data_IF_219364125613
#
_entry.id   IF_219364125613
#
_cell.length_a   1.000
_cell.length_b   1.000
_cell.length_c   1.000
_cell.angle_alpha   90.00
_cell.angle_beta   90.00
_cell.angle_gamma   90.00
#
_symmetry.space_group_name_H-M   'P 1'
#
loop_
_entity.id
_entity.type
_entity.pdbx_description
1 polymer ?
#
# COMPACT_ATOMS: atom_id res chain seq x y z
N UNK A 1 5.91 -11.83 -6.15
CA UNK A 1 4.61 -11.70 -5.47
C UNK A 1 5.09 -10.28 -4.93
N UNK A 2 5.43 -8.63 -5.33
CA UNK A 2 6.11 -7.63 -4.81
C UNK A 2 5.11 -7.11 -3.75
N UNK A 3 5.28 -6.25 -2.81
CA UNK A 3 4.59 -5.28 -2.14
C UNK A 3 4.99 -4.20 -2.72
N UNK A 4 4.03 -3.41 -2.95
CA UNK A 4 3.86 -2.33 -3.53
C UNK A 4 2.90 -1.50 -2.92
N UNK A 5 3.16 -0.24 -2.97
CA UNK A 5 2.44 0.90 -1.91
C UNK A 5 1.12 1.34 -3.05
N UNK A 6 -0.09 1.54 -2.16
CA UNK A 6 -1.54 1.51 -3.06
C UNK A 6 -1.32 3.21 -3.95
N UNK A 7 -0.39 3.84 -2.94
CA UNK A 7 -0.35 5.20 -3.78
C UNK A 7 -0.21 5.10 -5.19
N UNK A 8 0.30 4.38 -5.89
CA UNK A 8 1.06 3.92 -7.19
C UNK A 8 -0.58 3.79 -8.17
N UNK A 9 -1.45 3.60 -7.33
CA UNK A 9 -3.07 2.68 -7.73
C UNK A 9 -4.03 3.95 -7.64
N UNK A 10 -3.63 5.12 -6.83
CA UNK A 10 -4.32 6.37 -6.43
C UNK A 10 -4.51 7.40 -7.86
N UNK A 11 -5.61 7.86 -7.48
CA UNK A 11 -5.42 8.89 -8.94
C UNK A 11 -4.27 10.19 -8.60
N UNK A 12 -3.31 10.26 -7.22
CA UNK A 12 -2.22 11.20 -7.70
C UNK A 12 -1.37 10.34 -8.35
N UNK A 13 -1.65 9.25 -7.57
CA UNK A 13 0.36 8.40 -8.24
C UNK A 13 -0.07 8.04 -9.79
N UNK A 14 -1.44 7.82 -10.43
CA UNK A 14 -1.19 7.82 -11.63
C UNK A 14 -1.00 8.70 -12.22
N UNK A 15 -1.76 9.85 -11.75
CA UNK A 15 -1.52 11.18 -12.70
C UNK A 15 0.37 11.74 -12.53
N UNK A 16 0.73 11.11 -11.33
CA UNK A 16 2.36 11.56 -11.37
C UNK A 16 3.15 11.01 -12.28
N UNK A 17 3.17 9.42 -12.33
CA UNK A 17 3.35 8.24 -12.98
C UNK A 17 3.59 8.91 -14.59
N UNK A 18 2.21 9.57 -15.24
CA UNK A 18 2.03 9.95 -16.29
C UNK A 18 2.50 11.65 -16.24
N UNK A 19 3.03 12.15 -15.44
CA UNK A 19 3.98 13.24 -15.99
C UNK A 19 5.88 12.89 -15.65
N UNK A 20 5.94 11.91 -15.16
CA UNK A 20 7.15 10.89 -15.60
C UNK A 20 7.65 10.77 -16.78
N UNK A 21 6.76 10.00 -17.28
CA UNK A 21 6.62 9.90 -18.84
C UNK A 21 6.32 10.67 -19.75
N UNK A 22 5.88 11.92 -19.55
CA UNK A 22 6.30 13.08 -20.53
C UNK A 22 6.97 14.26 -20.27
N UNK A 23 7.84 14.12 -19.07
CA UNK A 23 8.67 15.05 -18.83
C UNK A 23 9.83 14.87 -19.10
N UNK A 24 10.88 13.70 -19.29
CA UNK A 24 11.61 12.78 -19.84
C UNK A 24 11.50 12.87 -20.98
N UNK A 25 12.79 13.96 -21.59
CA UNK A 25 13.48 13.90 -22.87
C UNK A 25 13.68 12.34 -23.37
N UNK A 26 12.83 11.72 -24.29
CA UNK A 26 13.14 10.38 -24.60
C UNK A 26 14.32 9.30 -25.06
N UNK A 27 15.31 10.82 -25.09
CA UNK A 27 16.75 10.46 -25.58
C UNK A 27 17.83 9.60 -24.37
N UNK A 28 17.26 9.71 -23.15
CA UNK A 28 17.94 8.90 -22.43
C UNK A 28 17.23 7.87 -22.02
N UNK A 29 18.19 6.81 -22.18
CA UNK A 29 18.30 5.15 -22.17
C UNK A 29 19.11 4.56 -20.94
N UNK A 30 18.41 3.92 -19.92
CA UNK A 30 19.29 3.19 -19.43
C UNK A 30 19.15 1.52 -19.03
N UNK A 31 20.08 0.65 -19.20
CA UNK A 31 20.46 -0.41 -19.24
C UNK A 31 19.85 -1.40 -18.05
N UNK A 32 18.86 -1.82 -18.13
CA UNK A 32 18.46 -3.12 -16.69
C UNK A 32 18.30 -4.26 -17.13
N UNK A 33 18.33 -5.05 -16.27
CA UNK A 33 18.59 -6.68 -16.31
C UNK A 33 16.93 -7.40 -16.39
N UNK A 34 15.96 -7.67 -17.15
CA UNK A 34 15.04 -8.49 -16.62
C UNK A 34 14.99 -9.35 -16.84
N UNK A 35 15.18 -10.71 -16.23
CA UNK A 35 14.96 -12.36 -16.34
C UNK A 35 16.43 -12.79 -17.27
N UNK A 36 17.36 -12.45 -16.59
CA UNK A 36 18.59 -12.43 -17.30
C UNK A 36 19.14 -11.89 -18.66
N UNK A 37 18.28 -10.95 -19.10
CA UNK A 37 18.01 -9.99 -20.28
C UNK A 37 18.31 -8.75 -20.11
N UNK A 38 19.50 -8.02 -20.63
CA UNK A 38 19.99 -6.38 -20.82
C UNK A 38 18.74 -6.13 -21.75
N UNK A 39 17.94 -4.90 -21.02
CA UNK A 39 16.94 -4.05 -21.79
C UNK A 39 16.82 -2.92 -22.09
N UNK A 40 16.93 -2.01 -22.74
CA UNK A 40 17.24 -0.83 -22.73
C UNK A 40 15.65 -0.15 -22.60
N UNK A 41 15.54 0.74 -21.44
CA UNK A 41 14.24 1.23 -21.79
C UNK A 41 14.74 3.08 -21.20
N UNK A 42 13.37 3.86 -21.40
CA UNK A 42 13.95 5.61 -21.37
C UNK A 42 14.29 5.35 -19.42
N UNK A 43 14.96 6.26 -19.22
CA UNK A 43 15.59 6.39 -17.67
C UNK A 43 14.07 6.73 -16.39
N UNK A 44 13.29 7.36 -17.32
CA UNK A 44 12.01 7.56 -16.60
C UNK A 44 11.33 6.08 -16.05
N UNK A 45 11.70 4.90 -17.00
CA UNK A 45 10.54 3.91 -16.50
C UNK A 45 11.36 3.42 -15.26
N UNK A 46 12.71 3.52 -14.87
CA UNK A 46 13.47 3.13 -14.01
C UNK A 46 13.46 3.51 -12.89
N UNK A 47 12.98 5.31 -12.80
CA UNK A 47 12.76 6.29 -12.01
C UNK A 47 11.78 6.18 -10.80
N UNK A 48 12.01 5.42 -9.42
CA UNK A 48 10.68 5.24 -8.27
C UNK A 48 10.53 7.26 -7.88
N UNK A 49 9.06 6.99 -7.98
CA UNK A 49 8.48 8.71 -7.70
C UNK A 49 9.18 9.17 -6.37
N UNK A 50 9.65 10.08 -6.33
CA UNK A 50 9.60 10.56 -5.03
C UNK A 50 8.76 11.32 -4.31
N UNK A 51 7.57 11.44 -4.95
CA UNK A 51 5.85 11.55 -4.29
C UNK A 51 5.30 10.33 -3.74
N UNK A 52 5.88 9.13 -3.95
CA UNK A 52 5.32 7.82 -3.31
C UNK A 52 5.05 8.11 -1.41
N UNK A 53 4.05 7.72 -1.25
CA UNK A 53 3.19 7.49 -0.23
C UNK A 53 3.28 6.65 0.17
N UNK A 54 3.13 5.93 1.79
CA UNK A 54 3.02 4.80 2.45
C UNK A 54 1.39 4.34 2.42
N UNK A 55 1.00 3.37 2.18
CA UNK A 55 -0.08 3.04 2.64
C UNK A 55 -0.70 3.65 4.52
N UNK A 56 -0.27 3.90 4.82
CA UNK A 56 -0.84 4.55 6.58
C UNK A 56 -0.58 5.47 6.32
N UNK A 57 -0.30 6.79 5.59
CA UNK A 57 -0.06 8.19 5.29
C UNK A 57 -0.87 8.34 4.34
N UNK A 58 -2.18 7.60 3.54
CA UNK A 58 -2.86 7.94 2.36
C UNK A 58 -3.86 8.46 2.98
N UNK A 59 -4.74 9.18 2.72
CA UNK A 59 -6.56 9.46 2.84
C UNK A 59 -7.43 8.19 2.89
N UNK A 60 -7.73 8.21 3.70
CA UNK A 60 -8.74 6.98 3.85
C UNK A 60 -9.54 6.90 2.08
N UNK A 61 -9.94 7.78 1.79
CA UNK A 61 -10.40 8.22 0.75
C UNK A 61 -9.81 7.45 -0.39
N UNK A 62 -8.27 7.94 -0.34
CA UNK A 62 -7.64 7.77 -1.53
C UNK A 62 -6.89 5.88 -1.21
N UNK A 63 -6.59 5.83 -0.22
CA UNK A 63 -6.51 4.03 0.01
C UNK A 63 -7.78 3.04 -0.30
N UNK A 64 -9.69 3.68 -0.51
CA UNK A 64 -10.12 2.66 -0.77
C UNK A 64 -10.33 2.64 -2.43
N UNK A 65 -10.18 4.50 -3.08
CA UNK A 65 -9.99 4.20 -4.57
C UNK A 65 -8.60 3.39 -5.39
N UNK A 66 -7.17 3.36 -4.50
CA UNK A 66 -6.63 2.82 -4.72
C UNK A 66 -6.28 1.26 -4.67
N UNK A 67 -7.24 0.90 -3.57
CA UNK A 67 -7.23 -1.23 -3.37
C UNK A 67 -8.28 -1.00 -4.94
N UNK A 68 -8.85 -0.43 -5.19
CA UNK A 68 -9.85 -0.86 -6.30
C UNK A 68 -9.40 -1.51 -7.62
N UNK A 69 -8.69 0.16 -7.60
CA UNK A 69 -7.46 -0.19 -9.08
C UNK A 69 -6.48 -0.93 -9.03
N UNK A 70 -5.87 -1.77 -7.55
CA UNK A 70 -4.88 -2.57 -8.01
C UNK A 70 -5.62 -4.01 -7.61
N UNK A 71 -6.82 -4.17 -7.12
CA UNK A 71 -7.49 -5.69 -7.61
C UNK A 71 -7.33 -5.86 -8.85
N UNK A 72 -7.84 -4.93 -9.52
CA UNK A 72 -8.12 -5.29 -11.35
C UNK A 72 -6.20 -5.22 -11.94
N UNK A 73 -5.58 -4.66 -11.29
CA UNK A 73 -4.38 -4.44 -11.84
C UNK A 73 -3.25 -6.15 -11.94
N UNK A 74 -3.69 -6.28 -10.36
CA UNK A 74 -3.07 -7.87 -10.43
C UNK A 74 -3.99 -9.16 -10.86
N UNK A 75 -5.50 -9.23 -11.20
CA UNK A 75 -5.97 -9.75 -11.89
C UNK A 75 -5.36 -9.63 -13.61
N UNK A 76 -5.13 -8.71 -13.84
CA UNK A 76 -4.80 -8.72 -15.31
C UNK A 76 -3.25 -9.01 -15.24
N UNK A 77 -2.42 -8.70 -14.30
CA UNK A 77 -0.94 -9.90 -14.17
C UNK A 77 -1.05 -11.00 -13.69
N UNK A 78 -2.29 -11.39 -14.04
CA UNK A 78 -2.54 -13.25 -13.79
C UNK A 78 -1.83 -13.86 -12.77
N UNK A 79 -2.33 -12.60 -11.29
CA UNK A 79 -2.41 -13.46 -9.98
C UNK A 79 -3.01 -14.26 -9.83
N UNK A 80 -2.78 -15.59 -9.63
CA UNK A 80 -3.57 -16.47 -8.53
C UNK A 80 -4.88 -16.01 -8.08
N UNK A 81 -5.77 -16.48 -8.68
CA UNK A 81 -7.35 -16.65 -7.83
C UNK A 81 -6.98 -16.30 -6.37
N UNK A 82 -6.52 -17.75 -5.81
CA UNK A 82 -6.54 -17.18 -4.23
C UNK A 82 -5.86 -16.23 -3.61
N UNK A 83 -5.06 -15.90 -3.88
CA UNK A 83 -4.15 -14.72 -3.83
C UNK A 83 -4.90 -13.53 -3.97
N UNK A 84 -5.73 -12.90 -5.11
CA UNK A 84 -6.66 -11.86 -5.26
C UNK A 84 -7.83 -12.45 -4.18
N UNK A 85 -8.63 -12.97 -4.49
CA UNK A 85 -9.66 -13.59 -3.37
C UNK A 85 -8.86 -13.04 -2.12
N UNK A 86 -8.06 -13.44 -1.54
CA UNK A 86 -7.78 -13.54 0.37
C UNK A 86 -7.53 -11.91 0.55
N UNK A 87 -6.99 -10.73 -0.50
CA UNK A 87 -6.89 -9.78 -0.34
C UNK A 87 -8.22 -8.87 -0.65
N UNK A 88 -8.86 -9.16 -1.17
CA UNK A 88 -10.03 -8.43 -1.66
C UNK A 88 -10.79 -8.93 -0.62
N UNK A 89 -11.35 -9.77 0.25
CA UNK A 89 -11.45 -10.48 1.59
C UNK A 89 -11.05 -9.43 2.53
N UNK A 90 -9.82 -9.24 2.64
CA UNK A 90 -9.13 -8.39 3.73
C UNK A 90 -9.41 -6.80 3.54
N UNK A 91 -9.35 -6.55 2.44
CA UNK A 91 -9.87 -5.24 1.91
C UNK A 91 -11.69 -4.72 2.69
N UNK A 92 -12.63 -6.33 2.22
CA UNK A 92 -13.58 -5.96 3.25
C UNK A 92 -13.84 -5.84 4.33
N UNK A 93 -12.76 -6.92 4.98
CA UNK A 93 -12.42 -6.57 6.43
C UNK A 93 -12.79 -5.39 7.27
N UNK A 94 -11.49 -4.83 6.83
CA UNK A 94 -11.39 -3.39 6.90
C UNK A 94 -12.04 -2.82 6.84
N UNK A 95 -12.46 -2.78 5.40
CA UNK A 95 -13.60 -1.77 5.07
C UNK A 95 -14.64 -1.72 6.50
N UNK A 96 -15.30 -3.11 6.69
CA UNK A 96 -16.16 -3.04 7.43
C UNK A 96 -16.27 -2.87 9.19
N UNK A 97 -14.95 -2.67 9.71
CA UNK A 97 -14.14 -3.39 10.86
C UNK A 97 -14.99 -2.26 11.69
N UNK A 98 -15.26 -2.89 12.97
CA UNK A 98 -15.64 -1.65 14.10
C UNK A 98 -14.83 -0.86 14.67
N UNK A 99 -13.43 -1.08 14.65
CA UNK A 99 -12.30 -0.10 14.41
C UNK A 99 -12.56 1.63 13.68
N UNK A 100 -13.31 1.39 12.68
CA UNK A 100 -13.60 2.81 12.05
C UNK A 100 -14.53 3.65 12.55
N UNK A 101 -15.32 3.05 13.77
CA UNK A 101 -16.28 4.03 14.56
C UNK A 101 -15.50 5.16 15.74
N UNK A 102 -14.13 4.51 15.95
CA UNK A 102 -13.21 4.51 17.09
C UNK A 102 -12.79 6.39 16.14
N UNK A 103 -12.71 7.38 17.18
CA UNK A 103 -11.86 8.63 17.07
C UNK A 103 -10.80 8.77 16.13
N UNK A 104 -9.84 7.87 16.25
CA UNK A 104 -8.60 7.77 15.29
C UNK A 104 -8.56 6.37 14.36
N UNK A 105 -9.97 5.15 14.05
CA UNK A 105 -10.36 4.31 13.54
C UNK A 105 -9.75 4.31 12.20
N UNK A 106 -9.68 5.31 11.48
CA UNK A 106 -9.13 5.50 9.73
C UNK A 106 -7.45 5.56 9.82
N UNK A 107 -7.16 6.07 10.92
CA UNK A 107 -5.28 6.01 10.80
C UNK A 107 -5.05 4.73 11.62
N UNK A 108 -5.91 3.98 12.43
CA UNK A 108 -5.66 2.49 13.02
C UNK A 108 -5.65 1.77 11.70
N UNK A 109 -6.71 1.66 10.88
CA UNK A 109 -6.88 0.69 10.25
C UNK A 109 -6.12 0.89 8.81
N UNK A 110 -5.66 2.09 8.80
CA UNK A 110 -4.04 2.45 7.47
C UNK A 110 -3.09 1.59 8.39
N UNK A 111 -2.67 1.86 9.10
CA UNK A 111 -1.59 1.68 9.70
C UNK A 111 -1.35 0.12 9.85
N UNK A 112 -2.70 -0.31 10.58
CA UNK A 112 -2.73 -2.08 10.59
C UNK A 112 -2.62 -2.45 9.36
N UNK A 113 -3.10 -1.76 7.82
CA UNK A 113 -3.50 -2.21 6.67
C UNK A 113 -2.13 -2.52 6.02
N UNK A 114 -0.92 -1.51 6.02
CA UNK A 114 0.15 -1.07 5.76
C UNK A 114 1.13 -2.10 6.01
N UNK A 115 1.33 -2.30 7.80
CA UNK A 115 2.40 -3.68 8.40
C UNK A 115 1.81 -5.01 7.63
N UNK A 116 0.24 -5.25 7.86
CA UNK A 116 -0.16 -6.77 7.74
C UNK A 116 -0.16 -6.86 6.05
N UNK A 117 -0.24 -6.27 4.93
CA UNK A 117 0.12 -5.91 3.76
C UNK A 117 1.63 -6.49 3.51
N UNK A 118 2.61 -5.76 4.08
CA UNK A 118 3.80 -5.77 3.83
C UNK A 118 4.51 -7.50 4.31
N UNK A 119 4.37 -7.50 5.42
CA UNK A 119 4.41 -8.65 6.22
C UNK A 119 3.68 -10.04 5.69
N UNK A 120 2.90 -10.11 4.99
CA UNK A 120 2.13 -10.75 4.38
C UNK A 120 2.69 -11.05 3.05
N UNK A 121 3.05 -10.20 2.35
CA UNK A 121 3.84 -10.14 0.78
C UNK A 121 5.18 -10.84 1.37
N UNK A 122 6.10 -10.46 2.27
CA UNK A 122 7.52 -10.91 2.93
C UNK A 122 7.06 -12.44 2.63
N UNK A 123 6.10 -12.44 3.27
CA UNK A 123 6.09 -14.16 3.99
C UNK A 123 5.49 -15.15 2.61
N UNK A 124 5.22 -14.35 1.66
CA UNK A 124 4.02 -14.84 0.26
C UNK A 124 5.84 -14.84 -0.49
N UNK A 125 6.39 -14.39 -0.55
CA UNK A 125 8.05 -14.28 -1.00
C UNK A 125 8.73 -16.24 -0.93
N UNK A 126 8.24 -15.90 0.92
CA UNK A 126 9.30 -17.74 1.36
C UNK A 126 8.35 -18.69 1.15
N UNK A 127 7.39 -18.33 0.28
CA UNK A 127 6.10 -19.49 0.17
C UNK A 127 5.35 -19.99 1.64
N UNK A 128 5.19 -18.89 2.87
CA UNK A 128 4.83 -19.05 3.99
C UNK A 128 3.58 -17.94 4.21
N UNK A 129 3.11 -17.56 3.50
CA UNK A 129 1.79 -16.44 3.58
C UNK A 129 0.82 -17.01 3.84
N UNK A 130 0.64 -16.44 5.27
CA UNK A 130 -0.78 -16.70 6.53
C UNK A 130 -1.80 -15.79 5.88
N UNK A 131 -2.86 -16.39 5.84
CA UNK A 131 -4.29 -16.43 4.84
C UNK A 131 -4.71 -14.90 5.55
N UNK A 132 -4.34 -13.40 5.22
CA UNK A 132 -4.60 -12.02 5.13
C UNK A 132 -5.86 -11.48 5.32
N UNK A 133 -6.95 -12.03 5.25
CA UNK A 133 -8.08 -11.96 5.32
C UNK A 133 -8.92 -11.88 6.66
N UNK A 134 -7.63 -13.16 7.19
CA UNK A 134 -7.96 -13.20 9.29
C UNK A 134 -7.94 -11.97 9.81
N UNK A 135 -8.35 -10.61 9.97
CA UNK A 135 -7.90 -9.35 10.82
C UNK A 135 -7.63 -10.46 12.49
N UNK A 136 -6.59 -9.61 12.43
CA UNK A 136 -5.99 -10.09 14.22
C UNK A 136 -6.06 -8.75 14.73
N UNK A 137 -7.49 -8.30 15.12
CA UNK A 137 -7.96 -7.94 16.23
C UNK A 137 -7.02 -7.72 17.67
N UNK A 138 -6.05 -8.47 17.54
CA UNK A 138 -5.10 -8.06 18.71
C UNK A 138 -4.01 -7.14 18.50
N UNK A 139 -3.46 -7.19 17.25
CA UNK A 139 -2.64 -6.18 16.72
C UNK A 139 -3.01 -4.86 16.66
N UNK A 140 -4.84 -5.10 15.66
CA UNK A 140 -5.41 -3.81 15.41
C UNK A 140 -5.59 -2.64 16.99
N UNK A 141 -6.17 -3.82 18.08
CA UNK A 141 -6.35 -2.94 18.88
C UNK A 141 -5.08 -2.60 20.00
N UNK A 142 -3.84 -3.18 19.85
CA UNK A 142 -2.66 -2.64 20.27
C UNK A 142 -2.33 -1.34 19.29
N UNK A 143 -1.94 -1.67 17.93
CA UNK A 143 -2.15 0.02 17.48
C UNK A 143 -3.10 1.18 17.61
N UNK A 144 -4.58 0.85 17.91
CA UNK A 144 -5.56 1.81 19.22
C UNK A 144 -4.99 2.34 19.77
N UNK A 145 -4.36 1.71 20.81
CA UNK A 145 -4.12 1.93 22.08
C UNK A 145 -2.40 3.10 21.90
N UNK A 146 -1.72 2.52 20.72
CA UNK A 146 -0.66 3.54 21.00
C UNK A 146 -0.65 4.69 19.83
N UNK A 147 -2.05 4.52 19.01
CA UNK A 147 -2.00 5.87 18.37
C UNK A 147 -3.04 6.77 19.68
N UNK A 148 -3.09 6.28 20.67
CA UNK A 148 -4.43 6.84 21.78
C UNK A 148 -2.77 7.63 22.41
N UNK A 149 -1.96 6.85 22.98
CA UNK A 149 -0.77 7.41 23.85
C UNK A 149 -0.17 8.62 22.86
N UNK A 150 -0.02 8.36 21.98
CA UNK A 150 0.71 9.16 21.03
C UNK A 150 0.71 10.64 20.60
N UNK A 151 -1.15 10.51 20.85
CA UNK A 151 -1.59 11.67 20.77
C UNK A 151 -1.90 12.71 22.12
N UNK A 152 -2.20 11.79 23.29
CA UNK A 152 -2.09 12.13 24.54
C UNK A 152 -0.72 13.31 25.07
N UNK A 153 0.54 12.46 24.86
CA UNK A 153 1.35 12.98 24.73
C UNK A 153 1.48 14.42 24.17
N UNK A 154 1.39 14.50 22.70
CA UNK A 154 1.52 15.66 21.82
C UNK A 154 0.16 16.98 22.25
N UNK A 155 -0.65 16.43 22.62
CA UNK A 155 -1.37 17.53 23.50
C UNK A 155 -1.02 17.82 24.77
N UNK A 156 -0.27 17.09 25.59
CA UNK A 156 0.42 17.50 27.03
C UNK A 156 1.43 18.34 26.80
N UNK A 157 2.45 18.05 25.49
CA UNK A 157 3.74 18.94 25.50
C UNK A 157 3.76 19.97 24.59
N UNK A 158 1.63 20.35 24.14
CA UNK A 158 1.92 21.34 23.35
C UNK A 158 0.96 22.98 24.47
N UNK A 159 0.49 22.42 25.31
CA UNK A 159 -0.06 23.08 26.59
C UNK A 159 0.93 23.59 27.56
N UNK A 160 2.01 23.25 27.71
CA UNK A 160 3.24 23.43 28.42
C UNK A 160 3.77 24.62 27.46
#
# INVERSE_FOLDING_TARGET
YEFIELWYFSPKGCRDAAKSSSSTTEDTFGISKVDDILTMQPVATLKQSHNVVNDCDLSISDFFHAKNSFLIHIEQASWPKEHINTLAEFFWHLKNHPIRNRHHGNTVMLLYAHHVRQSWHDDLKCGSAFNISKVNDTLMNALNEEVVDQRCDDVLCKAS
#
